data_IF_698740791439
#
_entry.id   IF_698740791439
#
_cell.length_a   1.000
_cell.length_b   1.000
_cell.length_c   1.000
_cell.angle_alpha   90.00
_cell.angle_beta   90.00
_cell.angle_gamma   90.00
#
_symmetry.space_group_name_H-M   'P 1'
#
loop_
_entity.id
_entity.type
_entity.pdbx_description
1 polymer ?
#
# COMPACT_ATOMS: atom_id res chain seq x y z
N UNK A 1 -11.18 23.00 -20.58
CA UNK A 1 -12.10 21.30 -20.72
C UNK A 1 -11.31 20.19 -20.22
N UNK A 2 -10.34 20.05 -20.42
CA UNK A 2 -9.76 18.63 -19.70
C UNK A 2 -9.96 18.96 -18.25
N UNK A 3 -8.83 20.09 -17.88
CA UNK A 3 -8.46 20.56 -16.27
C UNK A 3 -10.15 20.56 -15.32
N UNK A 4 -10.57 20.64 -16.54
CA UNK A 4 -12.10 20.92 -15.57
C UNK A 4 -12.61 19.37 -14.75
N UNK A 5 -12.40 18.68 -15.87
CA UNK A 5 -13.05 17.28 -15.14
C UNK A 5 -12.06 16.68 -14.91
N UNK A 6 -10.67 16.72 -15.06
CA UNK A 6 -9.70 16.12 -13.91
C UNK A 6 -10.06 16.52 -12.75
N UNK A 7 -10.86 17.88 -12.35
CA UNK A 7 -10.82 18.55 -11.12
C UNK A 7 -12.11 18.02 -10.38
N UNK A 8 -13.35 17.36 -11.54
CA UNK A 8 -14.49 16.44 -11.29
C UNK A 8 -14.36 14.98 -10.50
N UNK A 9 -12.90 14.70 -11.07
CA UNK A 9 -12.46 13.19 -10.51
C UNK A 9 -11.81 13.31 -9.35
N UNK A 10 -10.72 14.74 -8.88
CA UNK A 10 -10.31 14.60 -7.74
C UNK A 10 -11.36 15.60 -6.80
N UNK A 11 -12.43 16.02 -6.73
CA UNK A 11 -13.62 16.14 -6.20
C UNK A 11 -13.59 15.04 -5.59
N UNK A 12 -14.19 14.03 -6.38
CA UNK A 12 -14.71 12.93 -6.38
C UNK A 12 -14.32 12.11 -5.22
N UNK A 13 -12.65 11.90 -5.69
CA UNK A 13 -12.07 11.04 -4.54
C UNK A 13 -11.67 11.41 -2.99
N UNK A 14 -11.70 12.97 -3.34
CA UNK A 14 -11.22 13.67 -1.92
C UNK A 14 -12.99 13.73 -1.13
N UNK A 15 -14.13 13.38 -1.86
CA UNK A 15 -15.33 13.11 -1.21
C UNK A 15 -15.20 11.46 -0.34
N UNK A 16 -14.43 10.19 -0.67
CA UNK A 16 -14.16 9.11 -0.59
C UNK A 16 -12.92 9.41 0.39
N UNK A 17 -12.15 10.06 0.87
CA UNK A 17 -11.44 9.63 1.57
C UNK A 17 -11.13 10.51 3.30
N UNK A 18 -10.99 8.86 3.60
CA UNK A 18 -11.93 9.16 5.09
C UNK A 18 -10.75 8.05 6.33
N UNK A 19 -9.95 8.27 5.47
CA UNK A 19 -8.88 7.46 6.92
C UNK A 19 -7.14 8.33 6.37
N UNK A 20 -6.91 8.28 7.23
CA UNK A 20 -4.87 9.01 7.12
C UNK A 20 -4.22 8.03 6.63
N UNK A 21 -4.52 6.96 6.83
CA UNK A 21 -3.50 6.03 6.46
C UNK A 21 -3.95 6.20 4.90
N UNK A 22 -4.56 6.25 4.34
CA UNK A 22 -5.24 6.43 2.77
C UNK A 22 -5.61 7.44 2.16
N UNK A 23 -4.89 8.73 2.25
CA UNK A 23 -5.53 10.45 2.54
C UNK A 23 -5.08 10.53 1.47
N UNK A 24 -5.64 11.74 1.33
CA UNK A 24 -5.27 12.68 -0.29
C UNK A 24 -3.94 12.63 -0.70
N UNK A 25 -3.00 12.63 0.17
CA UNK A 25 -1.81 12.75 0.08
C UNK A 25 -0.67 11.33 -0.33
N UNK A 26 -1.40 10.13 0.16
CA UNK A 26 -1.36 8.98 -0.28
C UNK A 26 -1.72 8.81 -1.80
N UNK A 27 -2.43 9.58 -2.11
CA UNK A 27 -3.11 9.42 -3.96
C UNK A 27 -2.21 10.28 -4.50
N UNK A 28 -1.91 10.98 -4.44
CA UNK A 28 -0.76 12.62 -4.78
C UNK A 28 0.28 11.73 -4.73
N UNK A 29 0.80 10.70 -3.86
CA UNK A 29 2.37 10.01 -4.33
C UNK A 29 2.27 9.55 -5.07
N UNK A 30 1.29 8.16 -5.11
CA UNK A 30 0.99 7.24 -6.05
C UNK A 30 0.67 7.80 -7.36
N UNK A 31 -0.10 9.10 -7.62
CA UNK A 31 -0.32 9.97 -8.94
C UNK A 31 1.32 10.18 -9.28
N UNK A 32 2.12 11.33 -8.13
CA UNK A 32 3.55 11.51 -9.14
C UNK A 32 4.37 10.31 -9.04
N UNK A 33 4.69 9.49 -8.85
CA UNK A 33 5.35 8.21 -8.67
C UNK A 33 4.83 7.59 -10.14
N UNK A 34 3.81 7.21 -10.28
CA UNK A 34 2.86 7.02 -11.95
C UNK A 34 3.30 7.74 -12.71
N UNK A 35 3.23 9.27 -12.27
CA UNK A 35 3.90 9.79 -13.83
C UNK A 35 5.43 10.00 -14.25
N UNK A 36 6.39 9.38 -12.67
CA UNK A 36 7.65 9.39 -13.48
C UNK A 36 8.17 7.96 -13.84
N UNK A 37 7.06 7.26 -13.39
CA UNK A 37 7.58 5.57 -14.04
C UNK A 37 6.81 5.96 -15.54
N UNK A 38 5.92 6.55 -15.80
CA UNK A 38 5.18 6.64 -17.25
C UNK A 38 6.29 7.58 -18.27
N UNK A 39 7.27 7.87 -17.44
CA UNK A 39 8.39 8.93 -18.70
C UNK A 39 9.09 8.30 -19.37
N UNK A 40 9.03 7.05 -18.36
CA UNK A 40 10.02 5.73 -19.35
C UNK A 40 9.34 4.52 -20.07
N UNK A 41 8.33 4.54 -20.04
CA UNK A 41 7.40 3.30 -20.58
C UNK A 41 6.37 4.30 -22.01
N UNK A 42 6.41 2.97 -23.10
CA UNK A 42 5.99 3.46 -24.45
C UNK A 42 4.19 3.58 -24.57
N UNK A 43 3.33 4.14 -25.22
CA UNK A 43 2.07 3.95 -25.64
C UNK A 43 1.33 3.82 -24.50
N UNK A 44 1.48 4.97 -22.95
CA UNK A 44 0.61 4.90 -22.11
C UNK A 44 -0.30 5.96 -22.08
N UNK A 45 -1.94 5.20 -22.11
CA UNK A 45 -3.05 6.16 -21.73
C UNK A 45 -2.85 6.84 -20.56
N UNK A 46 -2.68 8.32 -20.56
CA UNK A 46 -2.22 9.13 -19.63
C UNK A 46 -4.19 9.70 -18.96
N UNK A 47 -5.17 9.52 -19.50
CA UNK A 47 -6.07 9.58 -18.78
C UNK A 47 -6.42 8.10 -18.35
N UNK A 48 -6.07 7.36 -18.59
CA UNK A 48 -6.46 6.30 -17.78
C UNK A 48 -5.79 6.04 -16.46
N UNK A 49 -4.31 6.02 -16.64
CA UNK A 49 -3.44 5.94 -15.82
C UNK A 49 -3.71 7.08 -14.66
N UNK A 50 -3.96 8.61 -15.20
CA UNK A 50 -3.87 9.64 -13.77
C UNK A 50 -5.68 9.34 -13.23
N UNK A 51 -6.30 8.65 -13.69
CA UNK A 51 -7.96 8.33 -13.46
C UNK A 51 -7.64 7.31 -12.43
N UNK A 52 -6.83 6.22 -12.83
CA UNK A 52 -7.07 5.02 -12.25
C UNK A 52 -6.28 5.47 -10.64
N UNK A 53 -4.96 6.28 -11.08
CA UNK A 53 -4.38 6.82 -10.09
C UNK A 53 -4.76 7.44 -8.98
N UNK A 54 -6.03 8.19 -9.24
CA UNK A 54 -6.69 8.91 -8.56
C UNK A 54 -7.99 8.25 -7.97
N UNK A 55 -8.04 7.43 -8.52
CA UNK A 55 -10.00 6.64 -7.72
C UNK A 55 -9.25 5.28 -6.94
N UNK A 56 -8.04 4.99 -6.90
CA UNK A 56 -8.15 3.51 -6.95
C UNK A 56 -8.43 2.84 -5.74
N UNK A 57 -8.05 3.86 -4.93
CA UNK A 57 -8.56 3.65 -2.85
C UNK A 57 -9.74 3.83 -2.44
N UNK A 58 -10.97 4.24 -3.56
CA UNK A 58 -12.16 5.51 -3.05
C UNK A 58 -13.41 3.85 -2.98
N UNK A 59 -12.90 2.68 -2.26
CA UNK A 59 -13.04 1.57 -1.77
C UNK A 59 -13.01 1.21 -0.44
N UNK A 60 -11.68 2.14 0.33
CA UNK A 60 -11.50 1.62 0.85
C UNK A 60 -12.25 1.78 2.42
N UNK A 61 -13.48 3.09 2.65
CA UNK A 61 -14.58 3.06 3.38
C UNK A 61 -15.31 1.84 3.29
N UNK A 62 -15.64 1.27 2.34
CA UNK A 62 -16.91 0.01 1.89
C UNK A 62 -15.79 -0.47 3.19
N UNK A 63 -14.58 -1.16 2.36
CA UNK A 63 -13.97 -2.13 3.12
C UNK A 63 -13.81 -2.09 4.94
N UNK A 64 -13.80 -0.56 5.43
CA UNK A 64 -13.75 -0.50 6.41
C UNK A 64 -15.04 -0.88 7.52
N UNK A 65 -15.74 -0.38 6.49
CA UNK A 65 -17.59 -0.91 6.95
C UNK A 65 -17.37 -2.35 7.13
N UNK A 66 -16.95 -3.43 6.35
CA UNK A 66 -17.34 -4.43 6.34
C UNK A 66 -15.86 -5.44 5.61
N UNK A 67 -15.28 -5.41 6.38
CA UNK A 67 -13.64 -6.34 6.55
C UNK A 67 -13.71 -7.40 5.24
N UNK A 68 -14.98 -7.94 5.15
CA UNK A 68 -15.26 -9.26 4.22
C UNK A 68 -15.03 -8.50 2.59
N UNK A 69 -15.28 -7.11 2.13
CA UNK A 69 -15.35 -6.50 0.74
C UNK A 69 -13.64 -6.18 0.83
N UNK A 70 -13.39 -6.72 -0.48
CA UNK A 70 -11.98 -5.91 -1.01
C UNK A 70 -12.18 -4.52 -1.94
N UNK A 71 -11.62 -4.11 -1.36
CA UNK A 71 -11.59 -2.46 -1.69
C UNK A 71 -11.06 -2.23 -3.43
N UNK A 72 -10.19 -2.49 -3.92
CA UNK A 72 -10.07 -2.52 -4.99
C UNK A 72 -11.25 -3.15 -6.54
N UNK A 73 -11.87 -4.33 -5.52
CA UNK A 73 -13.29 -4.65 -6.18
C UNK A 73 -14.13 -3.68 -6.23
N UNK A 74 -14.14 -2.67 -5.29
CA UNK A 74 -15.34 -2.29 -4.69
C UNK A 74 -15.24 -0.92 -6.03
N UNK A 75 -13.68 -0.21 -5.33
CA UNK A 75 -13.29 0.65 -5.73
C UNK A 75 -13.43 1.03 -7.45
N UNK A 76 -13.12 -0.32 -8.08
CA UNK A 76 -13.33 -0.56 -9.15
C UNK A 76 -14.52 -0.04 -10.07
N UNK A 77 -15.73 -0.57 -9.61
CA UNK A 77 -17.29 -0.91 -9.94
C UNK A 77 -17.66 0.54 -9.63
N UNK A 78 -17.30 1.51 -8.53
CA UNK A 78 -17.65 2.66 -8.19
C UNK A 78 -16.39 3.93 -9.16
N UNK A 79 -15.72 3.51 -9.38
CA UNK A 79 -14.90 4.27 -10.70
C UNK A 79 -15.56 4.14 -11.84
N UNK A 80 -16.14 2.86 -12.36
CA UNK A 80 -16.70 2.92 -13.65
C UNK A 80 -18.01 3.20 -13.77
N UNK A 81 -18.81 2.90 -12.65
CA UNK A 81 -19.94 3.94 -12.55
C UNK A 81 -20.19 4.97 -12.55
N UNK A 82 -19.26 5.70 -12.30
CA UNK A 82 -18.71 7.45 -11.60
C UNK A 82 -18.94 7.78 -12.97
N UNK A 83 -17.54 7.40 -13.95
CA UNK A 83 -17.48 7.58 -14.90
C UNK A 83 -18.29 7.44 -16.33
N UNK A 84 -19.05 6.27 -16.48
CA UNK A 84 -19.76 6.33 -17.34
C UNK A 84 -21.53 7.29 -17.22
N UNK A 85 -21.36 7.84 -15.70
CA UNK A 85 -22.29 8.53 -15.47
C UNK A 85 -22.56 10.11 -15.77
N UNK A 86 -20.97 10.25 -15.93
CA UNK A 86 -20.68 11.95 -16.34
C UNK A 86 -19.66 11.71 -17.84
N UNK A 87 -20.30 10.78 -18.83
CA UNK A 87 -20.20 10.77 -20.01
C UNK A 87 -18.99 10.60 -20.16
N UNK A 88 -18.18 10.07 -19.63
CA UNK A 88 -16.39 9.67 -20.01
C UNK A 88 -16.72 8.06 -21.07
N UNK A 89 -15.62 8.35 -21.91
CA UNK A 89 -15.72 6.99 -22.53
C UNK A 89 -15.94 5.91 -22.31
N UNK A 90 -16.80 4.72 -21.95
CA UNK A 90 -17.10 3.51 -21.96
C UNK A 90 -15.75 2.40 -21.92
N UNK A 91 -15.23 2.43 -23.13
CA UNK A 91 -13.66 1.98 -23.07
C UNK A 91 -13.06 2.14 -22.01
N UNK A 92 -12.32 3.18 -22.71
CA UNK A 92 -11.57 4.15 -21.23
C UNK A 92 -11.83 3.51 -19.81
N UNK A 93 -13.37 4.05 -19.32
CA UNK A 93 -13.61 3.62 -18.00
C UNK A 93 -13.79 1.91 -17.49
N UNK A 94 -14.08 0.96 -18.86
CA UNK A 94 -13.62 -0.10 -18.61
C UNK A 94 -12.26 -0.76 -18.17
N UNK A 95 -11.15 0.63 -18.90
CA UNK A 95 -10.03 -0.13 -18.46
C UNK A 95 -9.68 0.04 -17.22
N UNK A 96 -9.68 1.57 -16.96
CA UNK A 96 -9.82 2.15 -15.73
C UNK A 96 -9.97 1.18 -14.12
N UNK A 97 -11.36 0.51 -14.57
CA UNK A 97 -11.62 -0.60 -13.69
C UNK A 97 -11.05 -1.21 -13.67
N UNK A 98 -10.19 -2.17 -14.53
CA UNK A 98 -9.65 -3.38 -14.78
C UNK A 98 -8.11 -2.47 -13.68
N UNK A 99 -7.91 -1.37 -14.28
CA UNK A 99 -6.47 -1.12 -13.90
C UNK A 99 -6.83 -1.11 -11.38
N UNK A 100 -8.04 -0.48 -11.82
CA UNK A 100 -8.16 -0.38 -10.15
C UNK A 100 -8.16 -1.74 -9.45
N UNK A 101 -8.80 -3.01 -10.19
CA UNK A 101 -9.40 -3.89 -10.23
C UNK A 101 -8.04 -5.13 -9.47
N UNK A 102 -6.91 -4.69 -10.79
CA UNK A 102 -5.19 -5.56 -10.13
C UNK A 102 -4.67 -4.64 -9.48
N UNK A 103 -4.95 -3.50 -8.66
CA UNK A 103 -3.57 -2.79 -8.22
C UNK A 103 -2.83 -3.52 -6.43
N UNK A 104 -3.46 -4.59 -6.07
CA UNK A 104 -3.41 -5.14 -4.94
C UNK A 104 -2.57 -5.78 -4.91
N UNK A 105 -1.38 -6.05 -3.60
CA UNK A 105 -0.20 -7.11 -3.47
C UNK A 105 -0.63 -8.55 -3.15
N UNK A 106 -2.16 -8.33 -2.31
CA UNK A 106 -2.72 -9.71 -1.88
C UNK A 106 -3.74 -10.13 -3.00
N UNK A 107 -3.33 -10.52 -4.41
CA UNK A 107 -3.96 -10.49 -5.18
C UNK A 107 -4.09 -12.23 -5.95
N UNK A 108 -4.84 -12.65 -6.92
CA UNK A 108 -3.95 -13.95 -7.58
C UNK A 108 -4.50 -13.01 -9.12
N UNK A 109 -4.80 -11.48 -9.07
CA UNK A 109 -5.24 -10.99 -10.18
C UNK A 109 -4.47 -10.48 -10.94
N UNK A 110 -3.15 -10.50 -11.42
CA UNK A 110 -2.08 -9.51 -11.49
C UNK A 110 -2.26 -8.30 -12.82
N UNK A 111 -1.71 -7.49 -12.94
CA UNK A 111 -2.40 -6.30 -13.88
C UNK A 111 -1.80 -6.62 -15.16
N UNK A 112 -2.81 -6.79 -15.98
CA UNK A 112 -2.12 -7.25 -17.81
C UNK A 112 -1.70 -5.86 -18.21
N UNK A 113 -2.35 -4.50 -18.49
CA UNK A 113 -1.76 -3.62 -19.11
C UNK A 113 -0.98 -2.76 -19.31
N UNK A 114 -0.16 -1.89 -19.25
CA UNK A 114 0.91 -1.03 -18.73
C UNK A 114 0.46 -0.09 -18.34
N UNK A 115 -0.66 0.84 -17.78
CA UNK A 115 -1.18 1.88 -17.29
C UNK A 115 -1.61 0.94 -15.46
N UNK A 116 -2.50 -0.18 -15.28
CA UNK A 116 -2.09 -1.09 -14.52
C UNK A 116 -1.03 -1.60 -13.74
N UNK A 117 0.25 -1.85 -14.88
CA UNK A 117 1.55 -2.26 -14.10
C UNK A 117 2.25 -0.83 -13.50
N UNK A 118 1.72 -0.08 -14.16
CA UNK A 118 2.31 1.39 -12.97
C UNK A 118 1.37 1.81 -12.08
N UNK A 119 0.35 1.82 -12.42
CA UNK A 119 -0.26 2.07 -10.69
C UNK A 119 -0.28 0.87 -9.79
N UNK A 120 -0.17 -0.40 -10.13
CA UNK A 120 0.54 -1.03 -9.05
C UNK A 120 1.63 -0.65 -8.53
N UNK A 121 2.85 -0.43 -9.49
CA UNK A 121 4.03 -0.24 -9.19
C UNK A 121 4.00 1.20 -8.43
N UNK A 122 3.11 1.98 -8.70
CA UNK A 122 3.51 3.61 -8.25
C UNK A 122 2.51 3.06 -6.57
N UNK A 123 1.66 2.44 -6.20
CA UNK A 123 0.92 2.33 -4.91
C UNK A 123 2.12 1.27 -4.26
N UNK A 124 3.05 0.58 -4.81
CA UNK A 124 3.74 -0.12 -3.76
C UNK A 124 4.73 0.78 -3.91
N UNK A 125 5.63 1.22 -4.39
CA UNK A 125 6.74 2.80 -3.57
C UNK A 125 5.79 3.29 -2.78
N UNK A 126 4.47 3.45 -2.43
CA UNK A 126 4.47 4.62 -1.46
C UNK A 126 4.27 3.30 0.21
N UNK A 127 4.16 1.69 -0.34
CA UNK A 127 4.61 0.65 0.92
C UNK A 127 6.20 0.73 1.24
N UNK A 128 6.84 1.32 0.08
CA UNK A 128 8.47 1.21 0.60
C UNK A 128 9.16 2.24 1.04
N UNK A 129 10.33 2.13 1.46
CA UNK A 129 11.17 2.85 2.80
C UNK A 129 10.94 3.24 3.89
N UNK A 130 10.95 4.32 3.91
CA UNK A 130 10.50 5.04 5.48
C UNK A 130 9.66 5.59 5.68
N UNK A 131 8.68 6.21 4.35
CA UNK A 131 7.28 6.30 4.28
C UNK A 131 6.30 5.04 4.30
N UNK A 132 6.28 4.08 4.15
CA UNK A 132 6.12 2.95 3.65
C UNK A 132 6.19 2.18 5.14
N UNK A 133 7.26 2.36 6.14
CA UNK A 133 6.97 1.93 7.33
C UNK A 133 6.16 2.86 8.37
N UNK A 134 6.17 3.86 7.74
CA UNK A 134 5.35 4.75 8.92
C UNK A 134 4.05 5.02 8.52
N UNK A 135 3.71 4.73 7.19
CA UNK A 135 2.71 4.53 7.02
C UNK A 135 1.70 3.28 7.31
N UNK A 136 2.65 1.83 7.58
CA UNK A 136 1.94 0.58 8.07
C UNK A 136 2.14 1.01 9.63
N UNK A 137 2.95 1.15 10.18
CA UNK A 137 2.57 1.61 11.75
C UNK A 137 1.00 2.83 11.92
N UNK A 138 0.83 3.49 11.33
CA UNK A 138 -0.43 4.39 11.21
C UNK A 138 -1.74 2.82 10.80
N UNK A 139 -1.59 2.88 10.18
CA UNK A 139 -2.92 1.44 9.61
C UNK A 139 -3.01 0.54 10.43
N UNK A 140 -1.55 -0.27 11.27
CA UNK A 140 -1.75 -1.27 12.41
C UNK A 140 -2.43 -0.41 13.47
N UNK A 141 -1.95 0.76 13.53
CA UNK A 141 -2.27 1.51 15.36
C UNK A 141 -4.07 1.60 15.18
N UNK A 142 -4.26 1.75 13.30
CA UNK A 142 -6.12 1.92 12.94
C UNK A 142 -6.41 0.76 13.53
N UNK A 143 -6.26 -0.31 12.96
CA UNK A 143 -6.53 -1.66 13.15
C UNK A 143 -6.23 -2.46 14.48
N UNK A 144 -5.29 -1.73 15.39
CA UNK A 144 -5.18 -1.69 16.69
C UNK A 144 -4.53 -3.43 17.16
N UNK A 145 -3.72 -3.68 16.09
CA UNK A 145 -2.73 -4.78 15.98
C UNK A 145 -1.25 -3.74 16.65
N UNK A 146 -0.45 -5.12 17.36
CA UNK A 146 0.83 -4.53 18.01
C UNK A 146 2.05 -4.68 16.86
N UNK A 147 2.83 -3.92 18.14
CA UNK A 147 4.18 -3.78 17.01
C UNK A 147 4.78 -5.57 16.69
N UNK A 148 4.89 -6.19 17.80
CA UNK A 148 5.42 -7.41 18.04
C UNK A 148 4.37 -8.13 18.43
N UNK A 149 4.87 -9.70 18.86
CA UNK A 149 4.34 -10.69 18.94
C UNK A 149 5.83 -11.56 19.92
N UNK A 150 5.38 -12.44 20.88
CA UNK A 150 6.26 -13.14 21.90
C UNK A 150 5.43 -14.40 21.65
N UNK A 151 6.83 -15.01 22.07
CA UNK A 151 6.46 -16.69 22.30
C UNK A 151 6.00 -16.98 23.66
N UNK A 152 5.94 -17.98 24.37
CA UNK A 152 5.21 -18.61 25.69
C UNK A 152 6.52 -18.70 26.62
N UNK A 153 7.39 -18.49 25.75
CA UNK A 153 8.90 -18.14 26.88
C UNK A 153 9.34 -16.94 26.99
N UNK A 154 8.34 -15.78 26.23
CA UNK A 154 8.59 -14.04 26.77
C UNK A 154 9.98 -14.17 25.54
N UNK A 155 10.20 -14.64 24.44
CA UNK A 155 10.97 -14.47 23.12
C UNK A 155 10.61 -13.93 22.54
N UNK A 156 11.05 -12.46 21.80
CA UNK A 156 10.55 -11.69 20.90
C UNK A 156 10.53 -12.46 19.54
N UNK A 157 9.52 -12.82 18.88
CA UNK A 157 9.09 -12.85 17.44
C UNK A 157 9.30 -11.98 16.67
N UNK A 158 10.53 -12.37 15.83
CA UNK A 158 10.77 -11.95 14.05
C UNK A 158 9.99 -11.71 12.99
N UNK A 159 8.64 -12.08 13.15
CA UNK A 159 7.42 -12.00 12.04
C UNK A 159 7.62 -13.14 11.34
N UNK A 160 8.47 -13.73 11.18
CA UNK A 160 8.41 -14.90 9.89
C UNK A 160 7.93 -16.23 10.00
N UNK A 161 7.75 -16.65 11.25
CA UNK A 161 6.91 -17.79 11.35
C UNK A 161 5.98 -17.40 12.25
N UNK A 162 5.44 -16.07 12.78
CA UNK A 162 4.54 -15.22 13.49
C UNK A 162 2.66 -15.42 12.49
N UNK A 163 2.03 -16.54 13.78
CA UNK A 163 0.64 -16.13 13.35
C UNK A 163 -0.23 -15.03 13.27
N UNK A 164 -0.06 -14.54 14.12
CA UNK A 164 -0.87 -13.66 15.38
C UNK A 164 -0.55 -12.23 14.26
N UNK A 165 -1.27 -11.82 13.91
CA UNK A 165 -0.98 -9.99 12.97
C UNK A 165 -0.23 -8.99 13.74
N UNK A 166 1.17 -8.38 13.55
CA UNK A 166 1.72 -7.87 14.44
C UNK A 166 2.58 -6.72 13.06
N UNK A 167 3.46 -5.80 13.44
CA UNK A 167 3.52 -5.03 12.05
C UNK A 167 5.28 -5.66 12.25
N UNK A 168 6.00 -6.58 13.10
CA UNK A 168 6.87 -7.94 12.18
C UNK A 168 6.53 -8.86 11.57
N UNK A 169 5.58 -9.23 11.64
CA UNK A 169 4.93 -9.82 10.86
C UNK A 169 4.58 -9.79 9.29
N UNK A 170 3.57 -8.48 9.14
CA UNK A 170 3.28 -7.34 7.88
C UNK A 170 4.94 -7.66 7.44
N UNK A 171 5.90 -6.96 8.42
CA UNK A 171 7.24 -6.71 7.88
C UNK A 171 7.76 -7.95 6.37
N UNK A 172 7.91 -9.53 7.54
CA UNK A 172 8.14 -10.20 6.93
C UNK A 172 7.12 -10.68 6.39
N UNK A 173 6.30 -10.72 6.03
CA UNK A 173 4.71 -11.30 5.37
C UNK A 173 5.39 -10.63 3.67
N UNK A 174 5.31 -8.95 3.86
CA UNK A 174 5.15 -8.44 2.74
C UNK A 174 5.74 -7.88 2.50
N UNK A 175 6.71 -6.42 3.35
CA UNK A 175 7.09 -4.93 3.07
C UNK A 175 8.81 -5.62 2.53
N UNK A 176 9.45 -6.60 3.56
CA UNK A 176 10.44 -7.05 2.92
C UNK A 176 10.41 -7.91 1.47
N UNK A 177 9.60 -8.41 1.04
CA UNK A 177 9.24 -9.14 -0.08
C UNK A 177 8.47 -8.25 -1.22
N UNK A 178 8.12 -7.00 -1.27
CA UNK A 178 7.40 -6.49 -1.97
C UNK A 178 8.89 -5.32 -3.04
N UNK A 179 9.89 -5.74 -2.17
CA UNK A 179 10.84 -5.22 -3.64
C UNK A 179 11.31 -5.67 -4.68
N UNK A 180 11.23 -6.99 -4.70
CA UNK A 180 11.21 -8.21 -5.86
C UNK A 180 9.62 -8.10 -6.81
N UNK A 181 8.91 -7.03 -6.30
CA UNK A 181 7.33 -7.51 -7.08
C UNK A 181 7.21 -6.37 -8.32
N UNK A 182 7.81 -5.39 -8.08
CA UNK A 182 7.93 -4.26 -9.43
C UNK A 182 7.94 -4.86 -10.54
N UNK A 183 6.64 -4.02 -11.73
CA UNK A 183 6.54 -4.48 -13.42
C UNK A 183 7.61 -3.66 -14.06
N UNK A 184 7.87 -2.25 -13.37
CA UNK A 184 8.26 -1.64 -14.44
C UNK A 184 9.62 -1.53 -13.71
N UNK A 185 10.98 -1.31 -14.59
CA UNK A 185 12.33 -0.85 -14.77
C UNK A 185 12.51 0.01 -13.51
N UNK A 186 11.85 1.20 -13.97
CA UNK A 186 11.59 2.21 -12.55
C UNK A 186 10.95 2.45 -11.83
N UNK A 187 9.50 1.52 -11.60
CA UNK A 187 9.40 1.02 -10.36
C UNK A 187 10.44 0.02 -9.20
N UNK A 188 10.98 -0.44 -9.86
CA UNK A 188 12.11 -0.85 -9.41
C UNK A 188 13.67 -0.90 -9.33
N UNK A 189 13.52 0.38 -10.00
CA UNK A 189 15.00 1.41 -9.15
C UNK A 189 14.75 1.97 -8.16
N UNK A 190 13.62 2.76 -8.12
CA UNK A 190 13.32 3.66 -7.34
C UNK A 190 12.97 3.06 -4.98
N UNK A 191 12.14 1.63 -6.20
CA UNK A 191 12.27 0.63 -4.46
C UNK A 191 13.46 0.31 -4.19
N UNK A 192 14.35 -0.04 -5.10
CA UNK A 192 15.67 -0.39 -4.65
C UNK A 192 16.96 0.77 -3.69
N UNK A 193 16.58 2.31 -3.71
CA UNK A 193 16.80 3.20 -3.61
C UNK A 193 16.07 3.02 -2.14
N UNK A 194 15.13 2.65 -1.80
CA UNK A 194 14.57 2.87 -0.69
C UNK A 194 14.69 1.82 0.61
N UNK A 195 15.37 0.68 -0.25
CA UNK A 195 14.97 -0.26 0.68
C UNK A 195 16.22 -0.58 1.81
N UNK A 196 17.28 -0.29 1.72
CA UNK A 196 18.05 0.07 2.85
C UNK A 196 17.38 0.86 4.02
N UNK A 197 16.63 2.05 3.86
CA UNK A 197 15.97 2.31 5.24
C UNK A 197 15.12 1.67 5.47
N UNK A 198 14.14 0.80 5.13
CA UNK A 198 13.54 0.05 5.30
C UNK A 198 14.11 -0.95 6.23
N UNK A 199 15.07 -1.60 5.96
CA UNK A 199 15.90 -3.23 6.18
C UNK A 199 16.43 -2.36 7.66
N UNK A 200 16.86 -1.32 7.55
CA UNK A 200 17.82 -0.73 8.74
C UNK A 200 16.70 -0.37 9.80
N UNK A 201 15.21 0.56 9.79
CA UNK A 201 14.52 0.64 10.83
C UNK A 201 13.91 -0.59 11.64
N UNK A 202 13.94 -1.75 10.63
CA UNK A 202 13.33 -3.19 10.94
C UNK A 202 14.33 -3.77 11.95
N UNK A 203 15.17 -3.66 11.63
CA UNK A 203 16.15 -4.41 12.43
C UNK A 203 17.16 -3.31 13.30
N UNK A 204 16.83 -2.32 14.18
CA UNK A 204 16.98 -1.56 14.56
C UNK A 204 15.66 -1.89 15.96
N UNK A 205 14.81 -1.60 15.76
CA UNK A 205 13.08 -2.44 16.15
C UNK A 205 13.47 -3.94 16.86
N UNK A 206 14.00 -4.56 15.66
CA UNK A 206 14.26 -5.90 16.46
C UNK A 206 15.34 -5.98 17.65
N UNK A 207 16.30 -5.70 16.81
CA UNK A 207 17.10 -5.56 18.20
C UNK A 207 16.92 -4.75 19.53
N UNK A 208 16.24 -3.09 19.66
CA UNK A 208 16.33 -2.65 20.56
C UNK A 208 14.71 -3.54 21.87
N UNK A 209 13.62 -4.01 21.19
CA UNK A 209 13.12 -4.56 21.88
C UNK A 209 13.55 -5.62 22.33
N UNK A 210 14.61 -6.82 21.66
CA UNK A 210 15.16 -7.95 22.02
C UNK A 210 15.95 -7.60 23.24
N UNK A 211 16.91 -6.40 22.77
CA UNK A 211 17.57 -5.99 24.26
C UNK A 211 17.25 -5.50 25.08
N UNK A 212 16.22 -5.11 25.66
CA UNK A 212 15.04 -4.92 26.62
C UNK A 212 14.49 -6.30 27.18
N UNK A 213 14.08 -7.26 26.51
CA UNK A 213 13.21 -8.38 27.05
C UNK A 213 14.47 -9.01 27.47
N UNK A 214 15.92 -9.49 26.79
CA UNK A 214 16.66 -10.39 27.47
C UNK A 214 17.31 -9.79 28.49
N UNK A 215 17.55 -8.54 28.30
CA UNK A 215 18.08 -7.74 29.74
C UNK A 215 17.39 -7.81 31.08
N UNK A 216 15.97 -7.87 30.90
CA UNK A 216 14.82 -7.80 31.73
C UNK A 216 14.82 -9.41 32.30
N UNK A 217 14.38 -10.04 31.33
CA UNK A 217 14.43 -11.61 31.79
C UNK A 217 15.28 -12.26 33.29
N UNK A 218 16.44 -11.65 32.51
CA UNK A 218 18.13 -12.13 33.15
C UNK A 218 17.79 -11.55 34.73
N UNK A 219 17.62 -10.50 34.50
CA UNK A 219 17.10 -9.67 36.02
C UNK A 219 16.34 -9.93 36.71
N UNK A 220 15.37 -10.20 36.02
CA UNK A 220 13.84 -10.96 37.23
C UNK A 220 14.17 -12.40 37.92
N UNK A 221 15.06 -12.98 36.92
CA UNK A 221 15.45 -14.45 37.13
C UNK A 221 16.73 -14.46 38.45
N UNK A 222 17.64 -13.26 38.09
CA UNK A 222 18.79 -13.56 39.56
C UNK A 222 18.33 -12.76 40.39
N UNK A 223 17.11 -12.21 40.60
CA UNK A 223 16.84 -10.97 41.80
C UNK A 223 15.51 -11.41 42.02
N UNK A 224 14.55 -12.13 41.72
CA UNK A 224 13.11 -12.39 42.13
C UNK A 224 12.86 -13.67 42.00
N UNK A 225 13.59 -15.42 42.32
CA UNK A 225 13.89 -16.17 42.34
C UNK A 225 14.51 -16.28 43.48
#
# INVERSE_FOLDING_TARGET
>A
MQTSFYQKIENYMLQNMTDSAHDKEHVYRVLYAALDIAKQEDEVDMDVLIIACLLHDIGREDQFKDPSLCHAKVGSEKAYSYLTSNDFPEKKAAHIRDCIRTHRYRSDNPPSSIEAKILFDADKLDVTGTIGIARTFVYKGIVTEPLYTVDPDGNVLDGTTDTEPSFFQEYKFKLENIYGSFYTKRGYEIAKERQHSAVSFYNNMLKEVRDCYSKGQIYLKDNLE
#
